data_IF_916753785187
#
_entry.id   IF_916753785187
#
_cell.length_a   1.000
_cell.length_b   1.000
_cell.length_c   1.000
_cell.angle_alpha   90.00
_cell.angle_beta   90.00
_cell.angle_gamma   90.00
#
_symmetry.space_group_name_H-M   'P 1'
#
loop_
_entity.id
_entity.type
_entity.pdbx_description
1 polymer ?
#
# COMPACT_ATOMS: atom_id res chain seq x y z
N UNK A 1 -11.35 -3.07 -39.37
CA UNK A 1 -10.56 -2.87 -38.34
C UNK A 1 -11.38 -3.28 -36.90
N UNK A 2 -11.42 -4.13 -35.87
CA UNK A 2 -11.73 -4.19 -34.82
C UNK A 2 -11.02 -3.15 -33.83
N UNK A 3 -11.15 -1.75 -33.35
CA UNK A 3 -10.59 -1.43 -32.39
C UNK A 3 -10.40 -2.06 -31.33
N UNK A 4 -9.39 -3.05 -30.71
CA UNK A 4 -9.12 -3.70 -30.28
C UNK A 4 -8.73 -2.63 -28.88
N UNK A 5 -9.94 -1.98 -27.65
CA UNK A 5 -9.31 -1.34 -26.46
C UNK A 5 -8.36 -3.00 -26.12
N UNK A 6 -7.15 -2.44 -25.49
CA UNK A 6 -6.37 -3.29 -24.54
C UNK A 6 -7.19 -4.27 -23.25
N UNK A 7 -6.94 -5.28 -23.14
CA UNK A 7 -7.88 -6.03 -22.12
C UNK A 7 -6.77 -4.88 -20.73
N UNK A 8 -8.08 -4.55 -19.76
CA UNK A 8 -7.38 -3.93 -19.01
C UNK A 8 -6.61 -4.35 -18.18
N UNK A 9 -6.34 -5.84 -18.13
CA UNK A 9 -5.52 -6.80 -17.91
C UNK A 9 -4.16 -6.72 -18.24
N UNK A 10 -4.13 -6.35 -19.43
CA UNK A 10 -2.69 -6.15 -20.36
C UNK A 10 -2.01 -4.85 -19.64
N UNK A 11 -3.02 -3.34 -19.65
CA UNK A 11 -2.32 -2.81 -19.17
C UNK A 11 -1.99 -2.26 -17.78
N UNK A 12 -2.52 -3.08 -16.58
CA UNK A 12 -2.05 -3.03 -15.62
C UNK A 12 -0.44 -4.07 -15.31
N UNK A 13 -0.53 -5.18 -16.41
CA UNK A 13 1.00 -5.98 -16.56
C UNK A 13 1.74 -5.45 -17.08
N UNK A 14 1.79 -4.66 -17.95
CA UNK A 14 2.35 -3.65 -17.67
C UNK A 14 3.36 -2.65 -16.67
N UNK A 15 2.65 -2.60 -15.93
CA UNK A 15 3.15 -1.69 -14.51
C UNK A 15 3.99 -3.05 -13.12
N UNK A 16 3.54 -4.30 -13.79
CA UNK A 16 4.28 -5.27 -12.54
C UNK A 16 5.70 -5.04 -12.97
N UNK A 17 6.71 -5.02 -11.90
CA UNK A 17 7.90 -5.56 -12.27
C UNK A 17 8.39 -6.89 -12.63
N UNK A 18 9.19 -6.92 -13.39
CA UNK A 18 9.45 -8.48 -14.06
C UNK A 18 11.41 -8.65 -13.68
N UNK A 19 11.21 -9.99 -13.21
CA UNK A 19 12.20 -10.16 -12.73
C UNK A 19 13.00 -11.61 -13.34
N UNK A 20 14.22 -11.95 -13.83
CA UNK A 20 14.33 -13.11 -13.55
C UNK A 20 14.26 -14.10 -12.73
N UNK A 21 14.49 -14.03 -11.68
CA UNK A 21 14.21 -15.27 -10.52
C UNK A 21 13.28 -14.52 -9.75
N UNK A 22 12.55 -15.25 -8.86
CA UNK A 22 11.82 -15.18 -7.79
C UNK A 22 12.48 -14.56 -6.48
N UNK A 23 13.78 -14.77 -6.53
CA UNK A 23 13.84 -14.25 -5.29
C UNK A 23 14.57 -12.96 -5.31
N UNK A 24 14.87 -12.35 -6.63
CA UNK A 24 14.90 -11.05 -6.94
C UNK A 24 13.78 -9.82 -6.27
N UNK A 25 12.72 -10.22 -6.87
CA UNK A 25 11.47 -10.23 -6.88
C UNK A 25 11.39 -9.64 -4.82
N UNK A 26 11.53 -11.05 -4.41
CA UNK A 26 11.77 -11.07 -2.49
C UNK A 26 12.23 -9.78 -2.34
N UNK A 27 13.33 -9.86 -2.70
CA UNK A 27 14.97 -8.72 -2.34
C UNK A 27 14.26 -7.30 -2.36
N UNK A 28 13.88 -6.90 -3.66
CA UNK A 28 13.12 -6.03 -4.30
C UNK A 28 12.03 -5.59 -3.42
N UNK A 29 10.96 -6.19 -3.28
CA UNK A 29 9.91 -5.88 -2.30
C UNK A 29 10.14 -5.40 -0.80
N UNK A 30 11.12 -6.49 -0.71
CA UNK A 30 11.79 -5.79 0.61
C UNK A 30 12.36 -4.76 1.18
N UNK A 31 13.40 -4.48 -0.15
CA UNK A 31 14.02 -3.10 0.10
C UNK A 31 12.73 -1.82 -0.03
N UNK A 32 11.72 -2.36 -0.94
CA UNK A 32 10.68 -1.15 -1.49
C UNK A 32 9.89 -1.05 0.18
N UNK A 33 9.11 -2.19 0.78
CA UNK A 33 8.84 -1.83 2.20
C UNK A 33 9.61 -0.98 2.89
N UNK A 34 11.01 -1.29 3.43
CA UNK A 34 11.58 -0.44 4.15
C UNK A 34 11.81 0.84 3.73
N UNK A 35 11.69 0.66 2.22
CA UNK A 35 12.05 2.48 1.80
C UNK A 35 10.64 3.09 2.21
N UNK A 36 9.41 2.58 1.56
CA UNK A 36 8.20 3.40 2.53
C UNK A 36 8.09 3.89 3.88
N UNK A 37 8.46 2.83 4.58
CA UNK A 37 7.97 2.71 5.81
C UNK A 37 9.14 4.14 6.59
N UNK A 38 10.95 3.99 6.14
CA UNK A 38 11.34 4.88 6.52
C UNK A 38 11.09 6.29 5.98
N UNK A 39 10.68 6.47 4.93
CA UNK A 39 10.14 7.93 4.22
C UNK A 39 8.64 8.41 4.92
N UNK A 40 7.94 7.46 5.38
CA UNK A 40 6.51 7.49 6.16
C UNK A 40 7.10 8.07 7.43
N UNK A 41 8.02 7.45 8.18
CA UNK A 41 8.38 7.51 9.36
C UNK A 41 9.03 9.46 9.48
N UNK A 42 10.07 9.50 8.84
CA UNK A 42 10.56 11.08 8.13
C UNK A 42 9.13 11.88 8.42
N UNK A 43 8.30 11.76 7.36
CA UNK A 43 7.17 12.71 7.11
C UNK A 43 6.39 12.49 8.49
N UNK A 44 5.82 11.18 9.51
CA UNK A 44 5.52 11.73 10.58
C UNK A 44 6.38 12.20 11.74
N UNK A 45 7.99 12.07 11.74
CA UNK A 45 8.79 12.93 12.69
C UNK A 45 8.15 14.67 12.48
N UNK A 46 7.96 14.90 11.13
CA UNK A 46 7.99 16.18 11.08
C UNK A 46 6.65 16.99 11.47
N UNK A 47 5.28 16.08 11.78
CA UNK A 47 4.23 15.95 11.76
C UNK A 47 3.74 15.81 13.68
N UNK A 48 4.94 15.15 14.09
CA UNK A 48 4.22 14.32 15.97
C UNK A 48 3.86 13.63 15.66
N UNK A 49 3.66 12.49 14.61
CA UNK A 49 3.04 11.43 14.76
C UNK A 49 3.74 10.41 14.85
N UNK A 50 3.25 9.30 15.91
CA UNK A 50 4.12 8.09 16.16
C UNK A 50 3.65 6.87 15.25
N UNK A 51 4.53 6.16 15.10
CA UNK A 51 4.28 4.69 14.13
C UNK A 51 4.36 4.01 14.92
N UNK A 52 3.49 3.79 15.87
CA UNK A 52 3.73 2.61 16.83
C UNK A 52 2.83 1.59 16.92
N UNK A 53 2.38 1.23 15.30
CA UNK A 53 1.72 0.05 14.86
C UNK A 53 0.20 0.08 15.64
N UNK A 54 -0.06 1.04 16.54
CA UNK A 54 -1.55 0.97 17.32
C UNK A 54 -2.86 1.91 15.82
N UNK A 55 -4.22 1.33 15.99
CA UNK A 55 -5.17 1.79 15.24
C UNK A 55 -5.16 3.19 15.74
N UNK A 56 -4.55 3.59 16.57
CA UNK A 56 -4.61 5.29 16.79
C UNK A 56 -3.32 5.87 15.69
N UNK A 57 -2.40 4.77 15.61
CA UNK A 57 -1.70 5.59 14.52
C UNK A 57 -2.05 5.70 13.18
N UNK A 58 -2.81 4.70 12.68
CA UNK A 58 -3.97 4.81 11.86
C UNK A 58 -4.65 5.93 11.49
N UNK A 59 -5.83 6.25 12.83
CA UNK A 59 -6.37 7.51 12.34
C UNK A 59 -5.63 8.86 12.24
N UNK A 60 -4.28 8.81 12.93
CA UNK A 60 -3.67 10.01 12.81
C UNK A 60 -2.84 9.99 11.33
N UNK A 61 -2.68 8.91 10.89
CA UNK A 61 -1.95 8.61 9.18
C UNK A 61 -3.34 9.16 8.46
N UNK A 62 -4.34 8.85 8.73
CA UNK A 62 -5.32 9.08 8.00
C UNK A 62 -6.32 10.73 7.95
N UNK A 63 -5.73 11.44 9.23
CA UNK A 63 -5.97 12.62 9.23
C UNK A 63 -4.82 13.49 8.75
N UNK A 64 -4.14 13.41 8.60
CA UNK A 64 -2.57 13.71 8.00
C UNK A 64 -3.05 13.43 6.55
N UNK A 65 -3.38 12.51 5.90
CA UNK A 65 -3.60 12.31 4.44
C UNK A 65 -4.57 13.48 4.37
N UNK A 66 -5.16 13.59 4.63
CA UNK A 66 -7.03 14.26 4.35
C UNK A 66 -6.45 15.72 4.45
N UNK A 67 -5.86 15.81 5.69
CA UNK A 67 -5.24 17.29 5.76
C UNK A 67 -4.29 17.90 4.66
N UNK A 68 -3.38 16.91 3.89
CA UNK A 68 -2.37 17.28 3.03
C UNK A 68 -3.26 17.52 2.21
N UNK A 69 -4.22 17.06 1.80
CA UNK A 69 -5.15 16.67 0.61
C UNK A 69 -5.82 18.26 -0.10
N UNK A 70 -6.72 18.52 1.51
CA UNK A 70 -7.36 19.51 1.71
C UNK A 70 -6.72 21.18 1.63
N UNK A 71 -5.29 21.13 2.15
CA UNK A 71 -4.60 22.21 2.22
C UNK A 71 -3.76 22.05 1.16
N UNK A 72 -3.68 21.31 0.61
CA UNK A 72 -2.90 21.28 -0.43
C UNK A 72 -1.37 21.15 -0.52
N UNK A 73 -0.76 20.42 0.63
CA UNK A 73 0.54 20.09 1.04
C UNK A 73 1.15 19.34 0.12
N UNK A 74 0.75 19.08 -0.20
CA UNK A 74 1.51 17.86 -1.43
C UNK A 74 1.96 18.17 -2.30
N UNK A 75 1.87 19.60 -2.60
CA UNK A 75 2.35 20.23 -3.78
C UNK A 75 4.46 21.15 -3.17
N UNK A 76 3.57 21.21 -1.60
CA UNK A 76 4.64 21.83 -0.69
C UNK A 76 5.92 20.85 -0.55
N UNK A 77 4.99 19.21 -0.08
CA UNK A 77 6.10 18.31 0.06
C UNK A 77 6.57 17.85 -1.40
N UNK A 78 6.22 18.11 -2.58
CA UNK A 78 7.51 17.63 -3.78
C UNK A 78 6.61 16.67 -3.72
N UNK A 79 5.73 15.52 -3.32
CA UNK A 79 4.98 14.20 -3.01
C UNK A 79 3.72 14.23 -3.39
N UNK A 80 3.98 13.40 -4.61
CA UNK A 80 2.79 12.49 -5.37
C UNK A 80 2.00 11.89 -4.71
N UNK A 81 0.70 11.91 -4.57
CA UNK A 81 -0.47 11.43 -3.80
C UNK A 81 -0.44 10.16 -3.62
N UNK A 82 -0.12 9.42 -5.05
CA UNK A 82 0.12 7.94 -4.70
C UNK A 82 1.41 7.46 -3.88
N UNK A 83 2.21 8.43 -4.01
CA UNK A 83 3.34 8.00 -3.19
C UNK A 83 3.05 7.67 -1.65
N UNK A 84 2.21 8.83 -1.23
CA UNK A 84 1.92 8.45 0.62
C UNK A 84 0.40 7.41 0.52
N UNK A 85 -0.20 7.39 -0.53
CA UNK A 85 -0.86 5.94 -0.47
C UNK A 85 -0.31 4.72 -0.09
N UNK A 86 0.92 4.67 -1.52
CA UNK A 86 1.78 3.26 -1.51
C UNK A 86 2.62 3.34 0.63
N UNK A 87 2.95 4.71 0.95
CA UNK A 87 3.75 4.23 2.09
C UNK A 87 2.49 3.88 3.04
N UNK A 88 1.51 4.54 3.04
CA UNK A 88 0.22 4.07 3.90
C UNK A 88 -0.22 2.28 3.71
N UNK A 89 -0.65 2.41 2.49
CA UNK A 89 -0.33 0.54 2.03
C UNK A 89 0.61 -0.41 3.01
N UNK A 90 1.81 0.26 2.76
CA UNK A 90 2.57 -0.38 3.76
C UNK A 90 3.01 -0.66 5.03
N UNK A 91 2.66 0.48 5.52
CA UNK A 91 2.05 0.59 6.68
C UNK A 91 0.68 -0.15 7.52
N UNK A 92 -0.21 0.51 6.72
CA UNK A 92 -1.63 -0.84 7.25
C UNK A 92 -0.68 -2.14 7.08
N UNK A 93 -0.11 -2.59 6.16
CA UNK A 93 0.64 -4.20 6.18
C UNK A 93 1.34 -4.79 7.30
N UNK A 94 2.42 -3.68 7.60
CA UNK A 94 2.77 -3.85 9.10
C UNK A 94 1.90 -4.11 10.02
N UNK A 95 1.52 -2.88 10.48
CA UNK A 95 0.25 -2.95 11.97
C UNK A 95 -0.67 -4.95 11.58
N UNK A 96 -0.80 -4.94 10.31
CA UNK A 96 -1.45 -6.10 10.48
C UNK A 96 -0.95 -7.24 10.96
N UNK A 97 0.35 -7.31 10.54
CA UNK A 97 1.53 -8.33 10.43
C UNK A 97 1.74 -8.14 12.12
N UNK A 98 1.89 -7.07 13.02
CA UNK A 98 2.49 -6.77 13.79
C UNK A 98 0.82 -7.47 15.31
N UNK A 99 -0.31 -7.38 14.53
CA UNK A 99 -1.23 -7.68 15.46
C UNK A 99 -1.77 -9.13 15.21
N UNK A 100 -0.89 -9.63 13.95
CA UNK A 100 -1.45 -10.94 13.61
C UNK A 100 -0.27 -12.00 13.46
N UNK A 101 0.01 -13.50 13.63
CA UNK A 101 1.19 -13.56 13.77
C UNK A 101 0.91 -14.90 12.27
N UNK A 102 -0.16 -14.57 11.97
CA UNK A 102 -0.68 -15.76 10.66
C UNK A 102 -0.64 -15.15 9.60
N UNK A 103 -0.78 -13.45 9.85
CA UNK A 103 0.00 -12.96 8.39
C UNK A 103 1.13 -12.35 8.17
N UNK A 104 1.52 -12.03 6.67
CA UNK A 104 2.78 -12.05 6.12
C UNK A 104 2.68 -11.54 5.12
N UNK A 105 4.36 -11.28 4.38
CA UNK A 105 3.80 -10.44 3.25
C UNK A 105 4.66 -11.91 2.52
N UNK A 106 3.90 -11.86 1.10
CA UNK A 106 4.15 -12.83 0.02
C UNK A 106 4.30 -11.82 -1.22
N UNK A 107 5.35 -12.58 -1.59
CA UNK A 107 5.89 -12.31 -2.83
C UNK A 107 5.01 -13.57 -4.14
N UNK A 108 4.01 -13.19 -4.72
CA UNK A 108 4.21 -14.17 -6.36
C UNK A 108 3.54 -13.76 -7.13
N UNK A 109 3.99 -14.49 -8.44
CA UNK A 109 4.01 -14.68 -9.65
C UNK A 109 2.61 -14.08 -9.81
N UNK A 110 2.77 -12.69 -11.26
CA UNK A 110 1.30 -12.10 -11.48
C UNK A 110 0.48 -13.27 -12.48
N UNK A 111 -0.54 -13.49 -12.36
CA UNK A 111 -1.78 -14.20 -13.32
C UNK A 111 -0.88 -15.43 -14.22
N UNK A 112 0.22 -16.01 -13.46
CA UNK A 112 0.98 -16.87 -13.97
C UNK A 112 1.74 -16.61 -15.15
N UNK A 113 1.72 -14.99 -15.06
CA UNK A 113 2.79 -14.08 -16.16
C UNK A 113 4.37 -15.09 -15.87
N UNK A 114 5.31 -15.39 -17.00
CA UNK A 114 6.60 -15.86 -16.53
C UNK A 114 7.21 -14.61 -16.15
N UNK A 115 8.08 -14.37 -14.90
CA UNK A 115 8.91 -12.59 -14.95
C UNK A 115 8.13 -12.09 -14.29
N UNK A 116 6.97 -11.97 -14.02
CA UNK A 116 6.30 -10.62 -13.25
C UNK A 116 5.67 -11.43 -12.24
N UNK A 117 5.90 -10.57 -11.25
CA UNK A 117 5.93 -10.71 -9.36
C UNK A 117 5.08 -9.58 -8.83
N UNK A 118 3.92 -9.46 -7.80
CA UNK A 118 3.01 -9.14 -7.11
C UNK A 118 3.48 -9.26 -5.40
N UNK A 119 3.73 -7.99 -4.94
CA UNK A 119 3.51 -7.86 -3.45
C UNK A 119 2.28 -8.23 -2.87
N UNK A 120 1.68 -9.09 -1.84
CA UNK A 120 0.81 -9.15 -1.45
C UNK A 120 0.97 -9.40 0.28
N UNK A 121 -0.34 -8.76 0.82
CA UNK A 121 -0.47 -9.46 2.50
C UNK A 121 -1.38 -10.88 2.09
N UNK A 122 -0.55 -11.54 3.02
CA UNK A 122 -1.34 -13.16 3.41
C UNK A 122 -2.08 -13.01 4.64
N UNK A 123 -3.09 -13.52 4.82
CA UNK A 123 -3.39 -13.72 6.15
C UNK A 123 -4.63 -15.47 6.14
N UNK A 124 -4.25 -16.16 7.11
CA UNK A 124 -5.05 -17.58 6.87
C UNK A 124 -4.63 -18.19 5.25
N UNK A 125 -6.17 -18.48 5.03
CA UNK A 125 -5.73 -18.58 3.23
C UNK A 125 -6.26 -17.73 2.44
N UNK A 126 -6.40 -16.75 2.30
CA UNK A 126 -6.55 -15.13 2.01
C UNK A 126 -5.10 -14.48 1.29
N UNK A 127 -5.35 -14.11 0.06
CA UNK A 127 -3.77 -13.32 -0.27
C UNK A 127 -4.10 -12.06 -1.03
N UNK A 128 -4.37 -10.95 -0.34
CA UNK A 128 -4.17 -9.69 -1.09
C UNK A 128 -3.33 -8.86 -1.68
N UNK A 129 -3.28 -9.04 -3.19
CA UNK A 129 -2.29 -8.74 -3.79
C UNK A 129 -2.61 -7.11 -4.25
N UNK A 130 -1.92 -6.35 -3.19
CA UNK A 130 -2.12 -5.09 -4.15
C UNK A 130 -0.78 -4.47 -3.27
N UNK A 131 -0.03 -3.68 -3.70
CA UNK A 131 0.79 -2.66 -2.91
C UNK A 131 0.25 -1.51 -3.08
N UNK A 132 -0.92 -1.31 -3.15
CA UNK A 132 -1.68 -0.15 -2.89
C UNK A 132 -3.52 -0.24 -2.38
N UNK A 133 -3.17 -0.74 -1.02
CA UNK A 133 -4.34 -0.85 -0.59
C UNK A 133 -5.25 0.09 -0.29
N UNK A 134 -4.29 1.56 -0.30
CA UNK A 134 -5.09 2.96 -0.17
C UNK A 134 -4.96 3.43 -1.84
N UNK A 135 -5.44 2.86 -2.95
CA UNK A 135 -5.30 4.05 -3.64
C UNK A 135 -6.65 4.79 -3.89
N UNK A 136 -6.58 5.52 -4.11
CA UNK A 136 -7.51 6.86 -4.36
C UNK A 136 -8.06 6.96 -3.27
N UNK A 137 -7.06 6.96 -2.17
CA UNK A 137 -8.36 7.54 -0.86
C UNK A 137 -8.89 8.81 -0.92
N UNK A 138 -8.04 9.98 -1.79
CA UNK A 138 -8.92 11.40 -1.80
C UNK A 138 -10.27 10.94 -2.76
N UNK A 139 -10.60 10.00 -3.06
CA UNK A 139 -12.00 10.09 -3.69
C UNK A 139 -13.42 9.82 -2.52
N UNK A 140 -12.84 9.30 -1.53
CA UNK A 140 -13.76 8.80 -0.07
C UNK A 140 -13.66 10.22 0.85
N UNK A 141 -14.56 9.66 1.30
CA UNK A 141 -15.11 11.08 2.67
C UNK A 141 -14.70 10.34 4.01
N UNK A 142 -13.71 11.26 4.54
CA UNK A 142 -13.05 11.34 5.94
C UNK A 142 -14.01 10.89 6.99
N UNK A 143 -14.99 11.89 6.84
CA UNK A 143 -16.17 11.30 7.85
C UNK A 143 -16.23 9.98 8.34
N UNK A 144 -16.01 9.12 7.19
CA UNK A 144 -16.49 7.56 7.08
C UNK A 144 -15.04 6.74 7.43
N UNK A 145 -13.81 7.69 7.67
CA UNK A 145 -12.73 6.80 8.28
C UNK A 145 -12.48 5.71 7.12
N UNK A 146 -11.94 6.04 5.94
CA UNK A 146 -11.68 4.59 4.85
C UNK A 146 -10.71 3.98 5.16
N UNK A 147 -9.08 4.90 5.42
CA UNK A 147 -8.19 3.93 5.69
C UNK A 147 -8.14 3.15 7.24
N UNK A 148 -9.08 4.01 8.23
CA UNK A 148 -9.03 2.47 9.33
C UNK A 148 -10.04 1.71 8.99
N UNK A 149 -11.13 1.80 8.27
CA UNK A 149 -12.33 0.81 7.42
C UNK A 149 -11.45 -0.42 6.68
N UNK A 150 -10.45 0.24 6.23
CA UNK A 150 -9.90 -1.37 5.18
C UNK A 150 -8.99 -2.08 6.27
N UNK A 151 -8.18 -1.49 7.24
CA UNK A 151 -7.75 -1.84 7.99
C UNK A 151 -8.64 -3.22 8.86
N UNK A 152 -9.75 -2.38 9.73
CA UNK A 152 -10.66 -3.36 10.28
C UNK A 152 -11.55 -4.55 9.13
N UNK A 153 -11.65 -4.17 8.00
CA UNK A 153 -12.29 -5.08 6.95
C UNK A 153 -11.24 -6.38 6.69
N UNK A 154 -10.14 -5.88 6.76
CA UNK A 154 -8.79 -7.44 6.68
C UNK A 154 -8.59 -7.82 7.81
N UNK A 155 -8.77 -7.29 8.96
CA UNK A 155 -9.13 -7.57 10.38
C UNK A 155 -10.00 -9.10 10.58
N UNK A 156 -11.46 -8.54 9.67
CA UNK A 156 -12.80 -9.57 10.28
C UNK A 156 -12.18 -10.34 9.67
N UNK A 157 -11.76 -11.32 8.91
CA UNK A 157 -11.81 -12.84 7.78
C UNK A 157 -10.41 -13.78 8.80
#
# INVERSE_FOLDING_TARGET
>A
MKDSFPDFVDLYGELVPSFDHEWEAIAFYFDYRQTQLEELAQLCHFHNISLDYSEESLYQLESLYFDAFTKQLFAEWKMPIDALEAMLSVYMGEVIIHHHSDADWVVRPYMDSPHQYTLGLRRHNKTWHSTQFCEHLYLEKQDSHPYVSMYQSLMSF
#
